data_IF_166797575835
#
_entry.id   IF_166797575835
#
_cell.length_a   1.000
_cell.length_b   1.000
_cell.length_c   1.000
_cell.angle_alpha   90.00
_cell.angle_beta   90.00
_cell.angle_gamma   90.00
#
_symmetry.space_group_name_H-M   'P 1'
#
loop_
_entity.id
_entity.type
_entity.pdbx_description
1 polymer ?
#
# COMPACT_ATOMS: atom_id res chain seq x y z
N UNK A 1 8.65 0.71 -5.94
CA UNK A 1 8.46 -0.44 -5.27
C UNK A 1 8.47 -0.90 -4.35
N UNK A 2 7.74 -2.39 -3.74
CA UNK A 2 8.32 -3.04 -2.84
C UNK A 2 9.15 -3.94 -2.99
N UNK A 3 10.01 -4.26 -2.50
CA UNK A 3 10.97 -5.36 -2.96
C UNK A 3 10.79 -7.00 -2.91
N UNK A 4 9.82 -6.81 -1.14
CA UNK A 4 9.56 -7.96 -0.61
C UNK A 4 8.18 -8.43 -0.94
N UNK A 5 7.86 -9.72 -0.85
CA UNK A 5 6.19 -10.42 -0.82
C UNK A 5 5.56 -9.00 0.05
N UNK A 6 4.50 -8.16 -0.73
CA UNK A 6 3.45 -7.52 0.06
C UNK A 6 2.29 -7.61 -0.51
N UNK A 7 1.15 -7.78 0.49
CA UNK A 7 -0.27 -7.86 -0.81
C UNK A 7 -1.27 -6.92 -0.10
N UNK A 8 -2.07 -6.77 -0.90
CA UNK A 8 -3.01 -5.94 -0.87
C UNK A 8 -4.20 -6.38 -0.58
N UNK A 9 -5.20 -5.52 0.44
CA UNK A 9 -6.53 -5.93 0.76
C UNK A 9 -8.14 -6.11 -0.21
N UNK A 10 -8.51 -7.19 0.00
CA UNK A 10 -10.06 -6.72 -0.88
C UNK A 10 -10.47 -5.47 0.37
N UNK A 11 -11.50 -5.62 -0.03
CA UNK A 11 -12.07 -4.27 1.04
C UNK A 11 -12.98 -4.91 2.14
N UNK A 12 -13.87 -6.09 1.83
CA UNK A 12 -14.07 -7.14 3.03
C UNK A 12 -12.96 -7.47 4.16
N UNK A 13 -11.65 -7.73 3.82
CA UNK A 13 -10.34 -7.95 4.27
C UNK A 13 -9.90 -6.83 4.88
N UNK A 14 -9.96 -5.40 4.11
CA UNK A 14 -9.55 -4.36 5.36
C UNK A 14 -10.33 -4.02 6.16
N UNK A 15 -11.80 -4.58 6.17
CA UNK A 15 -12.64 -4.03 7.06
C UNK A 15 -12.67 -4.96 8.28
N UNK A 16 -12.46 -6.54 8.52
CA UNK A 16 -12.15 -7.20 9.23
C UNK A 16 -10.45 -7.07 9.89
N UNK A 17 -9.76 -6.52 9.27
CA UNK A 17 -8.54 -6.18 9.88
C UNK A 17 -8.16 -4.86 10.79
N UNK A 18 -9.14 -4.18 9.73
CA UNK A 18 -9.60 -2.42 10.93
C UNK A 18 -10.45 -2.70 11.95
N UNK A 19 -10.80 -4.40 12.11
CA UNK A 19 -11.68 -4.22 13.38
C UNK A 19 -11.29 -5.02 14.29
N UNK A 20 -10.53 -6.07 13.80
CA UNK A 20 -9.63 -6.97 14.99
C UNK A 20 -8.37 -6.21 15.10
N UNK A 21 -7.39 -5.71 13.98
CA UNK A 21 -6.36 -4.30 14.53
C UNK A 21 -6.18 -3.35 13.93
N UNK A 22 -6.33 -1.97 14.31
CA UNK A 22 -6.29 -0.62 14.01
C UNK A 22 -5.09 -0.38 13.33
N UNK A 23 -4.15 -0.70 13.98
CA UNK A 23 -2.34 -0.92 14.06
C UNK A 23 -1.69 -1.88 13.59
N UNK A 24 -2.55 -2.43 12.81
CA UNK A 24 -2.14 -3.57 11.93
C UNK A 24 -0.95 -3.00 10.86
N UNK A 25 -1.02 -1.79 10.39
CA UNK A 25 0.31 -1.72 9.50
C UNK A 25 1.45 -1.26 9.54
N UNK A 26 1.59 -0.46 11.40
CA UNK A 26 2.37 0.01 12.64
C UNK A 26 3.11 -1.11 12.71
N UNK A 27 2.00 -2.20 13.21
CA UNK A 27 2.63 -3.22 14.13
C UNK A 27 3.41 -4.43 13.18
N UNK A 28 2.80 -4.84 11.79
CA UNK A 28 3.54 -5.05 10.74
C UNK A 28 4.71 -4.72 10.61
N UNK A 29 5.24 -3.36 10.31
CA UNK A 29 6.13 -2.43 10.12
C UNK A 29 6.89 -2.64 11.12
N UNK A 30 7.08 -2.51 12.43
CA UNK A 30 8.04 -2.58 13.79
C UNK A 30 8.02 -3.66 13.91
N UNK A 31 7.15 -5.30 13.85
CA UNK A 31 7.33 -6.30 14.18
C UNK A 31 8.73 -6.89 13.28
N UNK A 32 8.74 -6.48 11.86
CA UNK A 32 9.78 -7.02 10.71
C UNK A 32 11.24 -5.97 10.60
N UNK A 33 11.01 -4.97 11.36
CA UNK A 33 12.15 -4.07 11.57
C UNK A 33 12.56 -4.84 13.11
N UNK A 34 12.14 -4.98 14.13
CA UNK A 34 12.62 -5.97 15.58
C UNK A 34 13.11 -7.60 15.17
N UNK A 35 12.32 -7.93 13.64
CA UNK A 35 12.82 -9.50 13.86
C UNK A 35 14.25 -9.32 12.47
N UNK A 36 14.55 -8.14 12.20
CA UNK A 36 15.48 -7.92 11.30
C UNK A 36 15.14 -8.38 9.77
N UNK A 37 14.26 -8.83 9.52
CA UNK A 37 13.81 -9.07 7.95
C UNK A 37 13.10 -7.62 7.71
N UNK A 38 13.91 -6.37 7.33
CA UNK A 38 14.12 -4.92 7.21
C UNK A 38 13.37 -4.48 5.92
N UNK A 39 12.20 -3.78 5.79
CA UNK A 39 11.62 -4.16 4.47
C UNK A 39 12.06 -2.58 3.45
N UNK A 40 12.23 -3.14 2.52
CA UNK A 40 12.89 -2.73 1.45
C UNK A 40 11.92 -2.22 0.46
N UNK A 41 12.26 -0.73 -0.71
CA UNK A 41 11.47 -0.26 -1.59
C UNK A 41 12.49 0.35 -2.52
N UNK A 42 12.19 -0.22 -3.61
CA UNK A 42 12.88 0.22 -5.34
C UNK A 42 12.12 2.05 -5.40
N UNK A 43 13.55 2.66 -5.13
CA UNK A 43 13.33 4.21 -5.30
C UNK A 43 13.13 3.99 -7.44
N UNK A 44 12.62 4.91 -7.83
CA UNK A 44 12.40 4.56 -9.09
C UNK A 44 12.12 6.28 -9.48
N UNK A 45 12.26 6.88 -11.06
CA UNK A 45 12.15 8.02 -11.49
C UNK A 45 11.89 7.29 -12.75
N UNK A 46 10.33 8.64 -13.13
CA UNK A 46 10.18 8.34 -14.82
C UNK A 46 10.42 9.70 -15.18
N UNK A 47 11.43 9.62 -16.76
CA UNK A 47 11.77 10.92 -17.19
C UNK A 47 11.19 11.50 -18.06
N UNK A 48 10.72 12.82 -18.19
CA UNK A 48 9.71 13.14 -19.52
C UNK A 48 10.43 14.09 -20.06
N UNK A 49 10.42 14.52 -21.51
CA UNK A 49 10.75 15.71 -22.00
C UNK A 49 9.98 17.00 -21.30
N UNK A 50 10.75 18.04 -21.38
CA UNK A 50 10.91 19.36 -20.94
C UNK A 50 10.22 20.16 -21.87
N UNK A 51 8.65 20.04 -22.27
CA UNK A 51 7.67 20.73 -23.24
C UNK A 51 7.31 21.76 -22.30
N UNK A 52 7.25 23.25 -22.96
CA UNK A 52 6.88 24.42 -22.60
C UNK A 52 4.76 24.39 -22.14
N UNK A 53 4.47 23.51 -22.53
CA UNK A 53 2.78 22.87 -21.94
C UNK A 53 2.59 21.87 -21.23
N UNK A 54 4.05 21.65 -21.00
CA UNK A 54 4.13 20.24 -19.70
C UNK A 54 3.26 19.32 -20.23
N UNK A 55 2.65 18.45 -21.47
CA UNK A 55 2.13 18.08 -21.93
C UNK A 55 2.84 16.62 -22.20
N UNK A 56 2.83 15.03 -21.68
CA UNK A 56 2.89 14.39 -22.04
C UNK A 56 1.86 13.40 -22.94
N UNK A 57 2.00 12.29 -24.05
CA UNK A 57 1.03 11.94 -24.30
C UNK A 57 -0.40 11.89 -24.35
N UNK A 58 -0.87 13.40 -24.07
CA UNK A 58 -2.36 13.44 -23.81
C UNK A 58 -2.93 13.91 -22.29
N UNK A 59 -1.75 13.67 -21.36
CA UNK A 59 -1.51 13.57 -20.18
C UNK A 59 -1.05 14.97 -19.48
N UNK A 60 -1.76 15.71 -18.68
CA UNK A 60 -1.10 17.09 -18.38
C UNK A 60 -0.18 16.34 -16.94
N UNK A 61 0.88 16.88 -17.40
CA UNK A 61 2.22 16.83 -15.84
C UNK A 61 2.19 17.76 -14.77
N UNK A 62 1.10 18.47 -14.84
CA UNK A 62 0.55 20.15 -13.66
C UNK A 62 -0.40 19.42 -13.02
N UNK A 63 -1.18 18.69 -14.23
CA UNK A 63 -2.51 17.46 -12.98
C UNK A 63 -2.50 16.83 -12.23
N UNK A 64 -2.46 17.28 -10.57
CA UNK A 64 -2.07 16.34 -9.47
C UNK A 64 -3.00 14.78 -9.48
N UNK A 65 -3.92 14.99 -10.29
CA UNK A 65 -5.38 14.27 -10.51
C UNK A 65 -4.62 12.74 -11.34
N UNK A 66 -3.54 13.30 -12.48
CA UNK A 66 -2.98 12.37 -13.31
C UNK A 66 -1.84 11.61 -12.75
N UNK A 67 -1.65 10.46 -13.58
CA UNK A 67 -0.88 9.57 -13.29
C UNK A 67 -0.29 9.54 -14.75
N UNK A 68 0.95 8.94 -14.62
CA UNK A 68 2.00 8.24 -16.49
C UNK A 68 2.01 6.94 -16.32
N UNK A 69 0.94 5.97 -16.85
CA UNK A 69 1.42 4.91 -16.84
C UNK A 69 2.91 4.21 -17.01
N UNK A 70 3.33 3.46 -16.65
CA UNK A 70 4.95 3.06 -16.88
C UNK A 70 5.16 2.11 -18.19
N UNK A 71 4.07 2.03 -18.79
CA UNK A 71 4.20 1.43 -20.76
C UNK A 71 4.22 2.62 -21.20
N UNK A 72 4.04 4.20 -20.90
CA UNK A 72 3.66 5.17 -21.69
C UNK A 72 5.69 6.06 -21.48
N UNK A 73 5.75 5.58 -19.64
CA UNK A 73 6.88 6.10 -19.34
C UNK A 73 7.95 5.45 -18.46
N UNK A 74 8.83 4.16 -18.82
CA UNK A 74 9.05 3.30 -17.61
C UNK A 74 9.53 3.83 -16.62
N UNK A 75 9.70 3.36 -15.55
CA UNK A 75 9.97 3.58 -14.55
C UNK A 75 11.95 3.19 -14.12
N UNK A 76 12.93 3.90 -13.95
CA UNK A 76 13.86 4.03 -13.76
C UNK A 76 14.49 3.60 -12.38
N UNK A 77 15.19 2.83 -12.08
CA UNK A 77 15.38 2.43 -10.59
C UNK A 77 16.71 2.96 -10.24
N UNK A 78 16.67 4.13 -9.63
CA UNK A 78 18.12 4.94 -8.88
C UNK A 78 18.27 4.63 -7.47
N UNK A 79 17.79 3.63 -6.73
CA UNK A 79 18.37 3.17 -5.56
C UNK A 79 17.23 2.67 -4.40
N UNK A 80 17.44 1.90 -3.37
CA UNK A 80 16.19 1.29 -2.51
C UNK A 80 16.71 2.22 -1.24
N UNK A 81 15.42 2.16 -0.73
CA UNK A 81 15.39 2.45 0.67
C UNK A 81 14.45 1.49 1.52
N UNK A 82 15.54 1.40 2.20
CA UNK A 82 15.39 0.23 3.61
C UNK A 82 15.43 0.74 5.06
N UNK A 83 14.44 -0.04 5.80
CA UNK A 83 13.66 0.58 7.02
C UNK A 83 14.49 -0.18 7.98
N UNK A 84 15.14 -0.14 9.12
CA UNK A 84 15.96 -0.79 9.12
C UNK A 84 16.45 -0.39 11.23
N UNK A 85 15.35 0.41 11.39
CA UNK A 85 15.65 1.07 12.88
C UNK A 85 14.12 1.27 13.09
N UNK A 86 13.38 1.34 14.19
CA UNK A 86 12.36 1.59 14.53
C UNK A 86 12.44 3.04 15.73
N UNK A 87 11.84 3.81 15.80
CA UNK A 87 11.70 4.75 16.64
C UNK A 87 11.70 4.59 18.18
N UNK A 88 12.66 4.76 19.08
CA UNK A 88 12.66 4.95 20.44
C UNK A 88 11.34 5.52 21.46
N UNK A 89 11.33 6.33 20.85
CA UNK A 89 9.72 7.63 21.28
C UNK A 89 8.67 8.10 20.02
N UNK A 90 7.70 7.76 19.95
CA UNK A 90 6.65 7.89 18.58
C UNK A 90 6.54 9.43 18.72
N UNK A 91 6.68 9.89 20.40
CA UNK A 91 6.45 11.53 20.31
C UNK A 91 7.51 12.07 19.54
N UNK A 92 8.55 12.01 20.37
CA UNK A 92 9.39 12.60 20.06
C UNK A 92 10.42 12.56 18.49
N UNK A 93 9.58 11.63 18.02
CA UNK A 93 10.77 10.76 16.96
C UNK A 93 9.86 10.72 15.64
N UNK A 94 8.74 10.78 16.00
CA UNK A 94 7.38 10.62 14.81
C UNK A 94 6.29 11.64 14.84
N UNK A 95 5.42 12.00 15.58
CA UNK A 95 4.21 13.16 15.67
C UNK A 95 4.88 14.31 16.00
N UNK A 96 6.33 14.85 16.36
CA UNK A 96 6.94 16.00 16.12
C UNK A 96 7.35 16.50 14.91
N UNK A 97 7.57 15.38 14.14
CA UNK A 97 8.11 15.11 12.41
C UNK A 97 7.51 16.49 11.85
N UNK A 98 7.87 17.18 11.30
CA UNK A 98 7.85 18.14 10.18
C UNK A 98 7.73 18.27 8.92
N UNK A 99 7.35 17.17 7.76
CA UNK A 99 7.30 17.27 6.73
C UNK A 99 7.33 17.97 5.70
N UNK A 100 7.99 19.17 4.80
CA UNK A 100 7.64 19.68 3.91
C UNK A 100 7.89 19.87 2.07
N UNK A 101 7.01 19.89 1.27
CA UNK A 101 7.51 19.58 0.06
C UNK A 101 8.65 20.24 -0.34
N UNK A 102 8.92 21.70 0.54
CA UNK A 102 9.62 22.70 -0.03
C UNK A 102 11.46 22.22 0.35
N UNK A 103 11.55 20.94 1.48
CA UNK A 103 12.65 20.61 2.03
C UNK A 103 13.25 19.87 1.02
N UNK A 104 14.01 20.46 0.04
CA UNK A 104 14.74 20.08 -1.34
C UNK A 104 16.22 19.90 -0.72
N UNK A 105 16.66 18.94 -2.00
CA UNK A 105 18.50 19.05 -1.88
C UNK A 105 19.00 19.47 -3.23
N UNK A 106 20.53 19.80 -3.30
CA UNK A 106 20.42 20.66 -4.39
C UNK A 106 19.94 19.97 -5.50
N UNK A 107 19.78 20.11 -6.88
CA UNK A 107 19.21 19.44 -8.09
C UNK A 107 17.72 19.25 -8.33
N UNK A 108 17.04 18.80 -7.42
CA UNK A 108 15.66 19.20 -7.01
C UNK A 108 15.16 20.22 -6.92
N UNK A 109 14.20 20.40 -7.60
CA UNK A 109 13.20 21.64 -7.43
C UNK A 109 11.81 21.21 -7.76
N UNK A 110 10.53 22.37 -7.38
CA UNK A 110 9.20 21.85 -7.57
C UNK A 110 8.82 22.35 -9.01
N UNK A 111 7.88 21.57 -9.75
CA UNK A 111 6.84 21.87 -10.73
C UNK A 111 5.97 22.96 -10.08
N UNK A 112 5.49 23.96 -11.52
CA UNK A 112 4.24 24.49 -11.19
C UNK A 112 2.65 24.00 -10.93
N UNK A 113 2.64 22.65 -10.86
CA UNK A 113 1.75 21.93 -10.26
C UNK A 113 1.02 22.84 -9.17
N UNK A 114 -0.24 23.17 -9.34
CA UNK A 114 -0.94 24.32 -8.26
C UNK A 114 -1.49 23.90 -6.98
N UNK A 115 -1.56 22.45 -6.66
CA UNK A 115 -1.30 21.94 -5.82
C UNK A 115 -0.54 21.87 -5.27
N UNK A 116 1.16 21.63 -5.42
CA UNK A 116 1.47 21.34 -5.07
C UNK A 116 2.02 22.69 -4.45
N UNK A 117 2.20 23.29 -5.06
CA UNK A 117 2.38 25.18 -4.78
C UNK A 117 1.67 25.81 -3.71
N UNK A 118 0.49 25.06 -3.32
CA UNK A 118 -0.40 25.12 -2.61
C UNK A 118 0.25 24.84 -1.28
N UNK A 119 0.75 23.42 -1.51
CA UNK A 119 1.39 22.52 -0.35
C UNK A 119 2.56 23.28 0.07
N UNK A 120 3.10 24.13 -0.49
CA UNK A 120 4.81 24.79 -0.12
C UNK A 120 4.00 25.96 0.96
N UNK A 121 2.68 26.43 1.20
CA UNK A 121 2.32 27.00 1.98
C UNK A 121 1.57 26.47 2.73
N UNK A 122 0.56 25.44 2.24
CA UNK A 122 -0.55 24.99 3.41
C UNK A 122 0.85 23.93 4.74
N UNK A 123 1.81 23.19 3.91
CA UNK A 123 2.41 22.47 5.54
C UNK A 123 3.23 23.33 6.21
N UNK A 124 3.53 24.43 5.89
CA UNK A 124 4.01 25.73 6.50
C UNK A 124 3.44 25.52 7.57
N UNK A 125 2.22 26.74 7.51
CA UNK A 125 1.25 26.68 8.07
C UNK A 125 0.44 25.61 9.36
N UNK A 126 0.45 24.61 8.92
CA UNK A 126 -0.10 23.43 9.66
C UNK A 126 1.17 23.18 10.60
N UNK A 127 2.76 23.33 10.28
CA UNK A 127 3.67 23.18 11.10
C UNK A 127 3.32 24.14 12.38
N UNK A 128 3.67 25.17 12.16
CA UNK A 128 3.07 26.58 13.14
C UNK A 128 1.90 26.08 14.39
N UNK A 129 0.81 25.77 13.69
CA UNK A 129 -0.19 25.04 14.41
C UNK A 129 -0.27 23.99 14.98
N UNK A 130 0.49 22.91 14.72
CA UNK A 130 0.42 21.39 15.37
C UNK A 130 1.31 21.26 16.36
N UNK A 131 2.97 22.06 15.78
CA UNK A 131 4.03 22.00 16.51
C UNK A 131 3.68 23.19 17.71
N UNK A 132 2.91 23.90 17.66
CA UNK A 132 2.66 24.91 18.62
C UNK A 132 4.11 25.96 18.34
N UNK A 133 4.75 26.48 17.18
CA UNK A 133 5.26 27.82 17.36
C UNK A 133 6.09 27.78 16.06
N UNK A 134 6.47 28.97 15.65
CA UNK A 134 7.49 28.97 14.34
C UNK A 134 9.00 28.46 13.91
N UNK A 135 9.05 28.18 15.27
CA UNK A 135 10.71 27.11 15.73
C UNK A 135 10.32 26.05 15.15
N UNK A 136 9.81 25.37 14.86
CA UNK A 136 9.39 23.88 14.66
C UNK A 136 10.52 22.94 14.33
N UNK A 137 11.29 23.71 12.97
CA UNK A 137 12.62 23.24 12.38
C UNK A 137 14.06 23.12 13.52
N UNK A 138 13.56 23.22 14.55
CA UNK A 138 14.69 23.16 16.03
C UNK A 138 14.50 22.14 16.87
N UNK A 139 13.27 21.76 16.80
CA UNK A 139 12.72 19.99 17.58
C UNK A 139 13.91 19.02 16.37
N UNK A 140 14.45 18.28 17.82
CA UNK A 140 15.64 17.82 17.16
C UNK A 140 15.21 16.48 15.96
N UNK A 141 14.07 16.31 15.59
CA UNK A 141 13.72 15.16 14.74
C UNK A 141 13.65 16.26 13.96
N UNK A 142 13.45 17.27 13.50
CA UNK A 142 13.33 18.26 12.51
C UNK A 142 14.57 18.97 11.90
N UNK A 143 15.24 19.00 12.79
CA UNK A 143 17.00 19.69 12.42
C UNK A 143 17.78 19.23 11.71
N UNK A 144 17.76 19.83 10.56
CA UNK A 144 18.62 19.44 9.80
C UNK A 144 19.93 19.19 10.02
N UNK A 145 21.18 18.06 9.57
CA UNK A 145 21.98 17.34 9.76
C UNK A 145 22.93 17.64 8.84
N UNK A 146 22.79 18.19 7.88
CA UNK A 146 23.24 19.08 6.75
C UNK A 146 23.78 20.80 7.40
N UNK A 147 24.70 21.66 7.37
CA UNK A 147 24.86 23.07 7.43
C UNK A 147 23.62 23.56 6.06
N UNK A 148 23.03 24.37 7.06
CA UNK A 148 21.98 25.89 6.20
C UNK A 148 22.91 26.90 6.21
N UNK A 149 23.05 27.41 4.93
CA UNK A 149 23.57 29.08 4.94
C UNK A 149 22.03 29.27 4.10
N UNK A 150 21.81 30.22 4.91
CA UNK A 150 20.60 31.18 4.53
C UNK A 150 20.57 32.37 5.08
N UNK A 151 19.35 33.24 4.77
CA UNK A 151 19.34 34.71 5.17
C UNK A 151 18.96 34.89 6.80
N UNK A 152 18.26 33.64 7.49
CA UNK A 152 17.73 33.54 8.55
C UNK A 152 18.87 33.72 9.86
N UNK A 153 18.82 34.33 10.12
CA UNK A 153 19.67 34.67 11.28
C UNK A 153 19.15 34.44 12.71
N UNK A 154 18.26 35.47 13.01
CA UNK A 154 17.49 35.12 14.59
C UNK A 154 15.97 34.99 14.05
N UNK A 155 14.97 34.71 14.83
CA UNK A 155 13.68 35.08 14.42
C UNK A 155 13.02 33.54 14.14
N UNK A 156 11.65 33.75 13.53
CA UNK A 156 11.43 32.72 12.62
C UNK A 156 11.43 31.77 11.92
N UNK A 157 11.40 30.27 11.96
CA UNK A 157 11.89 29.64 10.86
C UNK A 157 13.45 29.27 10.98
N UNK A 158 14.42 30.00 12.06
CA UNK A 158 15.72 29.95 12.05
C UNK A 158 16.49 28.38 12.74
N UNK A 159 16.97 27.72 11.67
CA UNK A 159 17.25 26.81 11.48
C UNK A 159 19.05 26.25 12.10
N UNK A 160 19.98 26.95 12.59
CA UNK A 160 21.01 27.83 12.54
C UNK A 160 21.57 28.31 13.73
N UNK A 161 22.85 28.08 14.48
CA UNK A 161 23.36 29.08 15.37
C UNK A 161 24.22 30.23 14.51
N UNK A 162 23.67 31.30 14.99
CA UNK A 162 24.51 32.46 14.25
C UNK A 162 25.42 33.40 15.24
N UNK A 163 26.37 33.44 14.30
CA UNK A 163 26.80 34.81 15.78
C UNK A 163 27.56 36.29 15.20
N UNK A 164 27.58 37.08 15.68
CA UNK A 164 28.32 38.68 15.14
C UNK A 164 26.85 39.51 16.00
N UNK A 165 27.50 40.74 15.31
CA UNK A 165 26.47 42.02 16.34
C UNK A 165 25.58 42.62 15.46
N UNK A 166 25.34 42.07 13.78
CA UNK A 166 24.32 42.90 13.13
C UNK A 166 23.72 41.94 12.42
N UNK A 167 22.28 42.07 12.31
CA UNK A 167 21.30 40.99 12.08
C UNK A 167 20.80 41.06 10.83
N UNK A 168 21.40 42.02 9.98
CA UNK A 168 20.74 41.99 8.44
C UNK A 168 22.29 41.86 7.64
N UNK A 169 22.07 41.35 6.35
CA UNK A 169 23.22 40.92 5.45
C UNK A 169 22.92 41.66 4.12
N UNK A 170 24.16 41.59 3.77
CA UNK A 170 25.84 41.66 3.92
C UNK A 170 26.02 42.64 4.86
N UNK A 171 26.78 42.79 5.72
CA UNK A 171 27.50 44.03 6.47
C UNK A 171 28.87 43.31 6.69
N UNK A 172 29.28 44.25 7.35
CA UNK A 172 31.12 44.74 7.36
C UNK A 172 31.82 44.12 8.63
N UNK A 173 30.88 43.97 9.35
CA UNK A 173 31.09 43.41 11.09
C UNK A 173 31.51 42.06 11.41
N UNK A 174 30.76 40.70 11.31
CA UNK A 174 30.79 39.72 11.31
C UNK A 174 31.38 38.99 10.05
N UNK A 175 32.00 39.19 9.21
CA UNK A 175 32.44 38.26 8.45
C UNK A 175 31.32 37.87 7.24
N UNK A 176 30.09 38.56 7.22
CA UNK A 176 29.36 37.93 5.94
C UNK A 176 28.26 36.73 6.39
N UNK A 177 28.37 36.39 7.36
CA UNK A 177 27.56 35.21 8.00
C UNK A 177 26.08 35.78 8.53
N UNK A 178 24.97 34.99 8.72
CA UNK A 178 24.34 34.18 7.45
C UNK A 178 24.86 34.53 6.00
N UNK A 179 24.99 33.92 5.22
CA UNK A 179 24.95 34.16 3.74
C UNK A 179 24.68 32.79 2.58
N UNK A 180 23.61 33.74 1.42
CA UNK A 180 23.48 31.94 0.74
C UNK A 180 24.63 31.64 0.04
N UNK A 181 24.41 30.13 0.33
CA UNK A 181 25.55 28.92 -0.51
C UNK A 181 26.08 29.25 -1.36
N UNK A 182 27.50 29.51 -1.80
CA UNK A 182 27.46 29.46 -3.79
C UNK A 182 27.31 28.20 -4.31
N UNK A 183 27.37 27.77 -5.85
CA UNK A 183 27.01 26.56 -6.11
C UNK A 183 28.15 25.31 -5.72
N UNK A 184 29.23 26.49 -5.55
CA UNK A 184 30.39 25.10 -5.27
C UNK A 184 30.20 24.65 -3.38
N UNK A 185 29.75 25.38 -2.94
CA UNK A 185 29.51 24.85 -1.36
C UNK A 185 27.89 24.34 -1.44
N UNK A 186 27.05 24.01 -2.68
CA UNK A 186 25.85 23.13 -3.06
C UNK A 186 24.68 23.81 -2.57
N UNK A 187 24.80 24.78 -2.95
CA UNK A 187 23.93 25.68 -3.50
C UNK A 187 22.82 25.27 -3.62
N UNK A 188 21.11 25.38 -3.67
CA UNK A 188 19.99 25.35 -5.06
C UNK A 188 20.21 25.88 -5.91
N UNK A 189 20.50 25.02 -6.96
CA UNK A 189 20.71 25.39 -8.26
C UNK A 189 19.11 26.22 -9.14
N UNK A 190 18.95 26.75 -9.48
CA UNK A 190 17.67 27.46 -10.38
C UNK A 190 17.98 27.12 -11.90
N UNK A 191 16.86 26.59 -12.06
CA UNK A 191 16.76 26.36 -13.25
C UNK A 191 15.28 27.58 -14.03
N UNK A 192 16.13 28.14 -14.91
CA UNK A 192 15.26 29.29 -15.60
C UNK A 192 13.98 28.53 -16.58
N UNK A 193 13.12 28.88 -15.91
CA UNK A 193 11.74 28.65 -17.03
C UNK A 193 11.17 29.41 -17.47
N UNK A 194 10.76 29.53 -18.61
CA UNK A 194 10.28 30.73 -19.46
C UNK A 194 8.72 30.43 -19.28
N UNK A 195 8.44 31.90 -18.93
CA UNK A 195 6.51 31.42 -18.56
C UNK A 195 5.92 32.59 -19.39
N UNK A 196 5.08 32.27 -20.21
CA UNK A 196 4.03 33.31 -21.11
C UNK A 196 2.95 33.19 -20.81
N UNK A 197 1.71 34.21 -21.29
CA UNK A 197 0.45 33.96 -21.00
C UNK A 197 -0.24 34.97 -19.83
N UNK A 198 -1.40 34.96 -19.37
CA UNK A 198 -2.15 35.48 -18.86
C UNK A 198 -2.51 35.39 -17.50
N UNK A 199 -2.31 35.78 -16.21
CA UNK A 199 -2.19 35.42 -15.01
C UNK A 199 -3.34 35.73 -15.08
N UNK A 200 -4.65 34.36 -14.86
CA UNK A 200 -6.24 33.97 -14.58
C UNK A 200 -6.58 33.20 -13.11
N UNK A 201 -7.70 33.56 -13.14
CA UNK A 201 -8.47 32.63 -12.03
C UNK A 201 -9.20 31.11 -12.68
N UNK A 202 -8.99 31.33 -14.17
CA UNK A 202 -9.43 30.01 -14.98
C UNK A 202 -8.36 28.92 -14.61
N UNK A 203 -9.29 27.47 -14.48
CA UNK A 203 -8.69 25.99 -14.47
C UNK A 203 -8.67 25.22 -15.62
N UNK A 204 -7.09 24.84 -15.38
CA UNK A 204 -6.41 24.46 -16.70
C UNK A 204 -8.26 23.08 -17.54
N UNK A 205 -8.01 23.55 -18.51
CA UNK A 205 -9.08 22.47 -19.37
C UNK A 205 -8.80 20.88 -19.12
N UNK A 206 -7.42 20.37 -18.67
CA UNK A 206 -7.12 18.76 -17.94
C UNK A 206 -8.18 18.88 -17.00
N UNK A 207 -8.28 20.01 -16.00
CA UNK A 207 -9.68 20.11 -14.78
C UNK A 207 -10.75 19.23 -14.89
N UNK A 208 -11.31 19.41 -16.54
CA UNK A 208 -12.85 19.24 -16.68
C UNK A 208 -12.49 17.69 -17.13
N UNK A 209 -11.76 16.90 -16.94
CA UNK A 209 -11.42 15.56 -17.06
C UNK A 209 -11.14 14.89 -15.54
N UNK A 210 -12.68 14.71 -14.93
CA UNK A 210 -12.06 13.88 -13.73
C UNK A 210 -12.56 12.67 -13.64
N UNK A 211 -12.90 11.99 -14.63
CA UNK A 211 -12.87 10.14 -14.74
C UNK A 211 -12.23 9.67 -16.00
N UNK A 212 -11.27 10.16 -16.48
CA UNK A 212 -10.42 9.24 -17.51
C UNK A 212 -9.26 8.17 -16.57
N UNK A 213 -8.64 8.73 -15.39
CA UNK A 213 -8.23 8.11 -14.71
C UNK A 213 -8.89 7.21 -13.64
N UNK A 214 -10.11 7.39 -13.32
CA UNK A 214 -10.72 6.31 -12.59
C UNK A 214 -11.37 5.46 -13.09
N UNK A 215 -11.70 5.51 -14.70
CA UNK A 215 -12.07 4.69 -16.01
C UNK A 215 -10.92 3.85 -15.69
N UNK A 216 -9.82 4.41 -16.26
CA UNK A 216 -8.27 3.89 -17.11
C UNK A 216 -8.05 2.38 -15.60
N UNK A 217 -8.12 3.33 -14.38
CA UNK A 217 -7.93 1.81 -13.21
C UNK A 217 -8.81 1.18 -13.23
N UNK A 218 -9.91 1.27 -13.30
CA UNK A 218 -11.31 0.40 -13.51
C UNK A 218 -11.43 -1.04 -14.54
N UNK A 219 -11.46 -0.56 -15.53
CA UNK A 219 -11.06 -1.51 -16.98
C UNK A 219 -9.34 -1.84 -16.91
N UNK A 220 -8.85 -1.78 -16.01
CA UNK A 220 -7.49 -2.19 -16.21
C UNK A 220 -7.26 -3.44 -14.99
N UNK A 221 -8.26 -3.34 -14.15
CA UNK A 221 -8.98 -4.78 -13.09
C UNK A 221 -9.47 -5.60 -13.44
N UNK A 222 -9.14 -6.90 -12.99
CA UNK A 222 -9.34 -8.15 -13.74
C UNK A 222 -11.08 -8.22 -12.98
N UNK A 223 -11.90 -9.18 -13.95
CA UNK A 223 -13.33 -9.58 -13.70
C UNK A 223 -13.44 -9.78 -12.20
N UNK A 224 -12.37 -9.79 -11.43
CA UNK A 224 -13.22 -10.44 -9.84
C UNK A 224 -12.48 -9.51 -9.22
N UNK A 225 -11.39 -8.39 -9.58
CA UNK A 225 -11.42 -6.91 -9.03
C UNK A 225 -12.71 -6.17 -9.23
N UNK A 226 -12.78 -6.03 -10.39
CA UNK A 226 -14.47 -5.20 -10.75
C UNK A 226 -15.17 -5.35 -10.10
N UNK A 227 -15.73 -6.79 -9.94
CA UNK A 227 -16.75 -7.17 -8.60
C UNK A 227 -16.80 -6.98 -7.30
N UNK A 228 -15.37 -6.82 -6.91
CA UNK A 228 -14.84 -6.59 -5.27
C UNK A 228 -14.97 -5.35 -5.44
N UNK A 229 -14.67 -4.38 -6.40
CA UNK A 229 -15.52 -2.85 -6.33
C UNK A 229 -16.48 -2.56 -6.29
N UNK A 230 -17.35 -3.43 -6.95
CA UNK A 230 -18.69 -2.71 -7.06
C UNK A 230 -19.45 -3.28 -5.57
N UNK A 231 -18.81 -4.13 -4.89
CA UNK A 231 -19.41 -4.75 -3.64
C UNK A 231 -18.65 -3.44 -2.36
N UNK A 232 -17.61 -3.56 -2.65
CA UNK A 232 -17.11 -1.80 -1.91
C UNK A 232 -17.66 -0.59 -1.79
N UNK A 233 -17.80 -0.45 -3.38
CA UNK A 233 -18.90 0.70 -3.36
C UNK A 233 -20.27 0.91 -3.00
N UNK A 234 -21.12 -0.54 -2.67
CA UNK A 234 -22.44 -0.77 -2.65
C UNK A 234 -22.45 -0.76 -1.07
N UNK A 235 -21.38 -1.07 -0.49
CA UNK A 235 -21.22 -1.79 1.18
C UNK A 235 -20.89 -0.01 1.79
N UNK A 236 -20.31 0.85 1.18
CA UNK A 236 -19.72 2.06 1.93
C UNK A 236 -21.36 3.11 1.27
N UNK A 237 -21.58 3.24 -0.10
CA UNK A 237 -22.93 3.74 0.20
C UNK A 237 -24.13 2.90 0.96
N UNK A 238 -23.80 1.96 1.14
CA UNK A 238 -25.17 1.59 2.08
C UNK A 238 -25.41 1.83 3.46
N UNK A 239 -24.12 2.38 3.79
CA UNK A 239 -24.01 3.42 5.26
C UNK A 239 -24.60 4.92 5.26
N UNK A 240 -24.95 5.13 3.87
CA UNK A 240 -25.34 6.65 3.69
C UNK A 240 -26.84 6.51 4.21
N UNK A 241 -27.39 7.48 4.90
CA UNK A 241 -29.07 7.35 5.25
C UNK A 241 -29.72 8.34 4.01
N UNK A 242 -29.22 9.30 3.15
CA UNK A 242 -30.17 10.02 2.05
C UNK A 242 -29.53 9.42 0.78
N UNK A 243 -30.82 8.47 0.64
CA UNK A 243 -30.82 8.20 -0.89
C UNK A 243 -30.21 9.35 -1.88
N UNK A 244 -30.42 10.48 -1.61
CA UNK A 244 -30.14 11.42 -2.81
C UNK A 244 -28.84 11.78 -3.05
N UNK A 245 -28.04 10.91 -2.13
CA UNK A 245 -26.50 11.08 -2.02
C UNK A 245 -25.79 9.38 -2.97
N UNK A 246 -27.11 8.98 -2.82
CA UNK A 246 -26.94 7.30 -3.57
C UNK A 246 -26.53 7.19 -4.99
N UNK A 247 -28.38 8.23 -4.66
CA UNK A 247 -28.63 8.12 -6.19
C UNK A 247 -27.47 9.66 -7.34
N UNK A 248 -26.91 10.66 -6.42
CA UNK A 248 -26.12 11.29 -7.02
C UNK A 248 -24.52 10.82 -7.38
N UNK A 249 -23.98 9.83 -6.67
CA UNK A 249 -23.02 8.70 -6.30
C UNK A 249 -22.93 7.77 -7.38
N UNK A 250 -24.11 7.09 -8.08
CA UNK A 250 -24.81 6.29 -9.42
C UNK A 250 -23.96 7.15 -10.57
N UNK A 251 -24.94 8.49 -10.33
CA UNK A 251 -24.56 9.72 -11.63
C UNK A 251 -23.15 9.53 -11.67
N UNK A 252 -22.44 9.80 -10.90
CA UNK A 252 -21.08 9.79 -11.02
C UNK A 252 -20.00 8.95 -11.31
N UNK A 253 -20.68 7.24 -11.16
CA UNK A 253 -20.09 6.42 -11.32
C UNK A 253 -20.25 5.69 -12.65
N UNK A 254 -21.62 6.15 -13.31
CA UNK A 254 -22.03 5.86 -14.69
C UNK A 254 -20.63 6.87 -15.44
N UNK A 255 -20.31 7.77 -14.98
CA UNK A 255 -19.35 8.66 -15.78
C UNK A 255 -18.03 7.73 -16.25
N UNK A 256 -17.88 6.98 -15.02
CA UNK A 256 -16.47 5.67 -15.19
C UNK A 256 -16.81 4.51 -16.09
N UNK A 257 -17.94 3.78 -15.38
CA UNK A 257 -18.30 3.10 -16.57
C UNK A 257 -19.85 2.31 -15.82
N UNK A 258 -20.47 2.01 -16.98
CA UNK A 258 -22.10 1.99 -17.25
C UNK A 258 -22.38 0.70 -16.35
N UNK A 259 -21.79 -0.59 -16.47
CA UNK A 259 -22.10 -1.74 -15.98
C UNK A 259 -21.65 -1.76 -14.44
N UNK A 260 -20.28 -1.15 -14.08
CA UNK A 260 -20.85 -0.43 -12.85
C UNK A 260 -21.53 -0.17 -11.79
N UNK A 261 -21.95 1.30 -12.73
CA UNK A 261 -23.36 2.18 -12.01
C UNK A 261 -24.13 0.95 -11.61
N UNK A 262 -24.86 0.28 -12.62
CA UNK A 262 -25.14 -0.29 -12.54
C UNK A 262 -25.31 -1.30 -11.45
N UNK A 263 -24.89 -2.43 -11.64
CA UNK A 263 -24.01 -3.22 -10.44
C UNK A 263 -24.47 -2.94 -9.22
N UNK A 264 -24.13 -1.52 -8.86
CA UNK A 264 -24.13 -0.99 -7.84
C UNK A 264 -25.24 -0.63 -7.49
N UNK A 265 -25.98 0.09 -8.55
CA UNK A 265 -27.50 0.66 -8.23
C UNK A 265 -28.57 -0.91 -7.66
N UNK A 266 -28.17 -2.27 -8.20
CA UNK A 266 -28.91 -3.04 -8.49
C UNK A 266 -28.61 -3.66 -6.87
N UNK A 267 -27.71 -3.77 -6.34
CA UNK A 267 -26.70 -3.83 -5.04
C UNK A 267 -27.99 -2.87 -4.44
N UNK A 268 -28.21 -1.88 -4.37
CA UNK A 268 -28.36 -0.59 -3.15
C UNK A 268 -30.13 -1.25 -3.58
N UNK A 269 -30.75 -1.81 -4.68
CA UNK A 269 -32.38 -1.62 -4.68
C UNK A 269 -32.37 -0.12 -5.26
N UNK A 270 -31.72 0.36 -6.24
CA UNK A 270 -31.81 1.77 -6.66
C UNK A 270 -32.15 1.40 -7.80
N UNK A 271 -32.64 2.22 -8.77
CA UNK A 271 -33.13 2.90 -10.36
C UNK A 271 -31.64 3.22 -11.01
N UNK A 272 -31.12 2.39 -12.00
CA UNK A 272 -30.27 2.26 -12.59
C UNK A 272 -30.39 3.81 -13.64
N UNK A 273 -28.79 4.57 -13.11
CA UNK A 273 -28.26 5.79 -13.25
C UNK A 273 -28.76 5.85 -14.93
N UNK A 274 -28.94 7.08 -15.52
CA UNK A 274 -28.89 7.51 -17.02
C UNK A 274 -27.30 7.27 -17.16
N UNK A 275 -27.00 6.45 -18.88
CA UNK A 275 -25.85 6.33 -19.31
C UNK A 275 -25.41 7.67 -19.55
N UNK A 276 -23.93 7.37 -19.13
CA UNK A 276 -22.96 8.83 -19.98
C UNK A 276 -22.18 8.44 -20.36
N UNK A 277 -21.51 9.62 -21.42
CA UNK A 277 -20.26 9.47 -22.03
C UNK A 277 -18.97 9.29 -21.25
N UNK A 278 -18.50 7.97 -21.64
CA UNK A 278 -17.14 7.85 -20.39
C UNK A 278 -15.84 8.37 -21.65
N UNK A 279 -14.71 8.56 -20.78
CA UNK A 279 -13.76 8.33 -21.64
C UNK A 279 -13.24 7.42 -22.17
N UNK A 280 -12.80 7.83 -23.64
CA UNK A 280 -12.17 6.84 -24.58
C UNK A 280 -10.58 6.61 -24.29
N UNK A 281 -10.16 5.31 -23.03
CA UNK A 281 -9.16 5.02 -22.42
C UNK A 281 -8.97 3.70 -22.82
N UNK A 282 -7.32 3.14 -23.21
CA UNK A 282 -7.22 1.64 -23.02
C UNK A 282 -6.95 1.18 -21.55
N UNK A 283 -7.15 -0.20 -21.10
CA UNK A 283 -6.27 -1.11 -20.02
C UNK A 283 -5.26 -0.39 -20.23
N UNK A 284 -4.05 -0.59 -18.74
CA UNK A 284 -3.07 -0.09 -19.07
C UNK A 284 -2.90 -1.76 -18.33
N UNK A 285 -1.44 -2.05 -19.17
CA UNK A 285 -0.94 -3.45 -18.45
C UNK A 285 0.07 -3.22 -17.57
N UNK A 286 0.20 -2.10 -16.92
CA UNK A 286 1.23 -1.37 -15.77
C UNK A 286 0.22 -1.79 -14.63
N UNK A 287 -0.83 -1.69 -14.47
CA UNK A 287 -2.27 -1.16 -13.56
C UNK A 287 -2.87 -2.84 -13.06
N UNK A 288 -2.89 -3.21 -14.14
CA UNK A 288 -2.97 -4.71 -14.31
C UNK A 288 -2.27 -5.73 -13.58
N UNK A 289 -2.55 -6.63 -12.64
CA UNK A 289 -2.15 -7.71 -12.31
C UNK A 289 -2.46 -9.55 -12.47
N UNK A 290 -3.30 -9.40 -13.49
CA UNK A 290 -3.64 -11.06 -14.17
C UNK A 290 -1.85 -10.61 -14.93
N UNK A 291 -1.63 -11.98 -14.77
CA UNK A 291 -0.12 -12.40 -15.57
C UNK A 291 0.86 -12.13 -14.91
N UNK A 292 1.01 -10.93 -13.99
CA UNK A 292 2.07 -10.71 -13.04
C UNK A 292 2.89 -11.60 -12.13
N UNK A 293 4.19 -11.92 -11.35
CA UNK A 293 4.16 -12.65 -10.67
C UNK A 293 5.18 -11.43 -9.91
N UNK A 294 4.60 -12.15 -8.35
CA UNK A 294 5.58 -11.30 -7.16
C UNK A 294 6.07 -12.22 -6.26
N UNK A 295 7.20 -11.29 -5.38
CA UNK A 295 8.37 -11.51 -4.34
C UNK A 295 7.03 -12.51 -2.89
N UNK A 296 7.65 -13.58 -3.32
CA UNK A 296 6.95 -14.79 -1.83
C UNK A 296 7.36 -14.40 -0.54
N UNK A 297 8.68 -13.63 -0.19
CA UNK A 297 9.14 -13.38 0.66
C UNK A 297 8.45 -12.59 1.84
N UNK A 298 7.83 -13.14 3.00
CA UNK A 298 7.97 -12.21 3.99
C UNK A 298 6.32 -12.65 4.33
N UNK A 299 5.48 -13.55 3.09
CA UNK A 299 3.98 -13.81 2.74
C UNK A 299 4.18 -14.95 3.97
N UNK A 300 2.64 -14.76 4.50
CA UNK A 300 2.37 -15.89 5.60
C UNK A 300 1.16 -17.14 5.19
N UNK A 301 1.73 -18.20 5.60
CA UNK A 301 0.48 -19.05 5.11
C UNK A 301 0.05 -19.83 6.65
N UNK A 302 -0.90 -20.03 6.89
CA UNK A 302 -1.86 -20.98 7.72
C UNK A 302 -1.69 -22.29 7.26
N UNK A 303 -1.57 -23.24 8.22
CA UNK A 303 -1.31 -24.51 8.40
C UNK A 303 -2.26 -25.24 9.08
N UNK A 304 -3.33 -25.62 8.73
CA UNK A 304 -4.43 -25.82 9.38
C UNK A 304 -4.14 -27.28 9.93
N UNK A 305 -4.30 -27.69 11.12
CA UNK A 305 -3.87 -29.01 11.83
C UNK A 305 -4.51 -29.12 12.86
N UNK A 306 -4.87 -30.70 13.05
CA UNK A 306 -5.25 -31.25 14.32
C UNK A 306 -4.03 -31.04 15.10
N UNK A 307 -4.45 -31.59 16.82
CA UNK A 307 -2.79 -31.64 17.62
C UNK A 307 -3.07 -32.89 17.85
N UNK A 308 -3.89 -33.76 17.26
CA UNK A 308 -3.70 -34.93 17.00
C UNK A 308 -3.73 -35.97 15.69
N UNK A 309 -2.04 -35.80 15.65
CA UNK A 309 -1.10 -35.90 14.48
C UNK A 309 -0.71 -37.48 14.47
N UNK A 310 -1.02 -38.34 13.51
CA UNK A 310 -0.19 -39.55 13.58
C UNK A 310 1.29 -38.94 13.27
N UNK A 311 2.16 -40.05 13.77
CA UNK A 311 3.54 -39.83 12.89
C UNK A 311 3.84 -39.51 11.69
N UNK A 312 3.62 -40.23 10.49
CA UNK A 312 3.81 -39.84 9.63
C UNK A 312 3.55 -38.46 8.50
N UNK A 313 2.07 -37.81 9.31
CA UNK A 313 1.18 -36.80 9.36
C UNK A 313 2.41 -35.69 9.91
N UNK A 314 2.58 -35.93 11.38
CA UNK A 314 3.41 -35.03 11.87
C UNK A 314 4.74 -35.02 11.38
N UNK A 315 5.30 -35.96 10.40
CA UNK A 315 6.87 -35.44 9.83
C UNK A 315 6.06 -35.02 8.77
N UNK A 316 5.40 -35.41 7.80
CA UNK A 316 4.95 -34.54 6.51
C UNK A 316 4.82 -33.27 6.55
N UNK A 317 4.23 -32.47 7.76
CA UNK A 317 3.81 -30.93 8.63
C UNK A 317 4.97 -30.52 8.69
N UNK A 318 5.93 -31.19 9.29
CA UNK A 318 7.49 -31.08 9.87
C UNK A 318 7.97 -30.22 8.03
N UNK A 319 7.96 -31.28 7.57
CA UNK A 319 8.83 -30.82 6.65
C UNK A 319 8.21 -30.13 5.26
N UNK A 320 7.08 -29.99 5.66
CA UNK A 320 6.29 -28.53 4.95
C UNK A 320 6.55 -27.09 5.58
N UNK A 321 6.38 -26.92 7.14
CA UNK A 321 7.38 -25.79 7.88
C UNK A 321 8.81 -25.31 7.34
N UNK A 322 9.72 -26.35 7.09
CA UNK A 322 10.72 -26.65 6.95
C UNK A 322 10.83 -25.96 5.69
N UNK A 323 10.35 -26.48 4.55
CA UNK A 323 10.12 -26.30 3.14
C UNK A 323 9.41 -24.49 2.45
N UNK A 324 8.62 -24.44 3.53
CA UNK A 324 7.64 -23.10 2.96
C UNK A 324 9.02 -21.44 4.29
N UNK A 325 9.32 -22.09 4.77
CA UNK A 325 10.62 -20.90 5.83
C UNK A 325 11.78 -21.07 4.72
N UNK A 326 11.88 -22.10 4.33
CA UNK A 326 13.45 -22.28 3.18
C UNK A 326 12.83 -21.35 2.00
N UNK A 327 12.14 -21.02 1.76
CA UNK A 327 11.28 -20.49 0.74
C UNK A 327 10.96 -18.87 1.16
N UNK A 328 11.60 -18.59 2.35
CA UNK A 328 11.67 -16.97 2.48
C UNK A 328 9.88 -16.76 3.15
N UNK A 329 8.66 -17.86 3.31
CA UNK A 329 7.21 -17.45 3.31
C UNK A 329 7.41 -17.84 4.97
N UNK A 330 6.25 -17.38 6.00
CA UNK A 330 6.15 -17.27 7.51
C UNK A 330 5.27 -18.55 7.61
N UNK A 331 5.64 -19.60 7.85
CA UNK A 331 4.55 -20.73 7.90
C UNK A 331 3.91 -20.59 9.62
N UNK A 332 2.78 -20.35 9.41
CA UNK A 332 1.84 -20.22 10.88
C UNK A 332 1.40 -21.36 11.20
N UNK A 333 1.26 -22.06 12.02
CA UNK A 333 0.61 -23.31 12.66
C UNK A 333 -0.86 -22.91 13.04
N UNK A 334 -1.59 -23.40 13.05
CA UNK A 334 -2.94 -23.35 13.81
C UNK A 334 -3.33 -24.74 13.75
N UNK A 335 -4.14 -24.73 15.17
CA UNK A 335 -4.66 -25.59 15.74
C UNK A 335 -5.54 -25.44 16.46
N UNK A 336 -6.26 -26.59 17.57
CA UNK A 336 -7.46 -26.36 18.68
C UNK A 336 -7.07 -25.69 19.65
N UNK A 337 -5.42 -26.03 20.55
CA UNK A 337 -5.13 -25.13 21.54
C UNK A 337 -3.50 -24.61 21.25
N UNK A 338 -2.94 -24.02 21.77
CA UNK A 338 -1.72 -23.16 22.16
C UNK A 338 -0.90 -24.37 22.61
N UNK A 339 0.08 -23.77 22.56
CA UNK A 339 1.20 -24.30 23.25
C UNK A 339 2.56 -25.33 21.91
N UNK A 340 2.83 -26.30 22.03
CA UNK A 340 3.28 -26.67 20.91
C UNK A 340 2.94 -28.02 20.48
N UNK A 341 3.51 -28.72 19.17
CA UNK A 341 2.86 -29.64 18.71
C UNK A 341 4.68 -30.67 18.03
N UNK A 342 4.88 -31.74 18.76
CA UNK A 342 6.35 -32.52 17.73
C UNK A 342 6.04 -32.36 16.52
N UNK A 343 6.98 -32.09 15.73
CA UNK A 343 6.56 -32.13 14.07
C UNK A 343 8.11 -33.17 14.04
N UNK A 344 8.24 -33.94 13.11
CA UNK A 344 9.37 -34.65 12.29
C UNK A 344 10.53 -34.50 13.68
N UNK A 345 9.92 -34.90 14.93
CA UNK A 345 11.05 -34.86 16.10
C UNK A 345 11.39 -33.61 16.87
N UNK A 346 11.21 -32.62 16.02
CA UNK A 346 10.90 -31.21 16.84
C UNK A 346 9.89 -30.19 17.68
N UNK A 347 9.95 -29.97 18.93
CA UNK A 347 8.61 -29.30 19.49
C UNK A 347 8.47 -28.18 18.68
N UNK A 348 7.25 -27.80 17.92
CA UNK A 348 6.87 -26.78 17.07
C UNK A 348 6.09 -25.89 17.43
N UNK A 349 6.01 -24.64 17.89
CA UNK A 349 4.77 -24.11 19.10
C UNK A 349 3.86 -23.86 17.52
N UNK A 350 2.39 -23.87 18.14
CA UNK A 350 1.27 -23.48 17.46
C UNK A 350 1.42 -21.87 17.80
N UNK A 351 1.19 -21.36 16.42
CA UNK A 351 1.13 -19.38 16.60
C UNK A 351 0.35 -19.33 17.22
N UNK A 352 -1.11 -20.02 16.62
CA UNK A 352 -2.87 -19.67 16.54
C UNK A 352 -3.54 -20.34 17.15
N UNK A 353 -4.74 -20.70 17.82
CA UNK A 353 -5.80 -21.39 17.82
C UNK A 353 -6.82 -20.98 17.16
N UNK A 354 -7.57 -21.70 16.49
CA UNK A 354 -8.63 -21.99 15.40
C UNK A 354 -9.87 -20.25 16.07
N UNK A 355 -9.59 -20.47 17.50
CA UNK A 355 -10.95 -19.87 18.37
C UNK A 355 -10.01 -17.57 18.24
N UNK A 356 -8.77 -18.16 17.76
CA UNK A 356 -7.78 -16.59 17.77
C UNK A 356 -7.05 -16.08 16.17
N UNK A 357 -7.36 -17.55 15.66
CA UNK A 357 -6.89 -17.26 14.10
C UNK A 357 -8.12 -16.07 13.78
N UNK A 358 -7.26 -15.63 12.25
CA UNK A 358 -9.14 -15.08 11.17
C UNK A 358 -7.66 -15.29 10.41
N UNK A 359 -8.91 -15.29 9.00
CA UNK A 359 -8.35 -15.31 7.38
C UNK A 359 -6.78 -14.70 7.43
N UNK A 360 -7.27 -12.96 7.43
CA UNK A 360 -6.68 -11.84 7.52
C UNK A 360 -5.27 -12.30 7.92
N UNK A 361 -4.62 -12.74 8.85
CA UNK A 361 -2.98 -13.63 8.82
C UNK A 361 -2.50 -14.07 8.13
N UNK A 362 -3.32 -14.70 6.87
CA UNK A 362 -2.82 -15.52 5.89
C UNK A 362 -3.20 -15.13 4.71
N UNK A 363 -1.79 -15.32 3.66
CA UNK A 363 -1.72 -15.26 2.18
C UNK A 363 -2.33 -16.13 1.52
N UNK A 364 -2.21 -17.52 1.76
CA UNK A 364 -2.61 -18.93 1.69
C UNK A 364 -2.72 -19.79 3.17
N UNK A 365 -3.39 -20.92 2.66
CA UNK A 365 -3.72 -21.74 3.47
C UNK A 365 -3.84 -23.12 3.02
N UNK A 366 -2.80 -24.32 4.07
CA UNK A 366 -2.49 -25.34 3.32
C UNK A 366 -3.56 -26.10 4.95
N UNK A 367 -4.27 -26.89 4.13
CA UNK A 367 -5.84 -27.84 4.94
C UNK A 367 -5.08 -28.90 5.32
N UNK A 368 -4.54 -29.59 6.10
CA UNK A 368 -3.99 -30.77 6.47
C UNK A 368 -5.28 -31.68 6.91
N UNK A 369 -5.56 -31.46 8.16
CA UNK A 369 -6.98 -32.19 9.31
C UNK A 369 -7.34 -31.49 10.13
N UNK A 370 -7.89 -30.38 9.83
CA UNK A 370 -8.26 -29.32 10.96
C UNK A 370 -9.87 -30.06 11.52
N UNK A 371 -10.01 -30.02 12.84
CA UNK A 371 -11.10 -30.44 13.02
C UNK A 371 -12.22 -29.75 12.80
N UNK A 372 -13.26 -30.55 12.62
CA UNK A 372 -14.98 -29.84 12.08
C UNK A 372 -15.04 -28.82 12.78
N UNK A 373 -15.15 -27.55 12.88
CA UNK A 373 -15.55 -26.50 13.81
C UNK A 373 -16.39 -25.23 12.98
N UNK A 374 -17.23 -24.76 13.70
CA UNK A 374 -17.17 -23.30 13.10
C UNK A 374 -16.16 -22.27 12.48
N UNK A 375 -15.43 -22.16 13.33
CA UNK A 375 -14.61 -21.09 13.26
C UNK A 375 -13.42 -21.42 12.34
N UNK A 376 -12.79 -23.14 11.54
CA UNK A 376 -11.98 -23.75 10.66
C UNK A 376 -12.94 -22.94 9.45
N UNK A 377 -14.45 -23.33 9.42
CA UNK A 377 -15.85 -22.77 8.22
C UNK A 377 -15.51 -21.59 8.00
N UNK A 378 -15.25 -20.70 9.08
CA UNK A 378 -15.23 -19.53 8.94
C UNK A 378 -14.15 -18.76 8.28
N UNK A 379 -12.71 -19.50 8.93
CA UNK A 379 -11.43 -19.01 7.83
C UNK A 379 -11.56 -19.69 6.67
N UNK A 380 -11.80 -20.63 6.17
CA UNK A 380 -11.90 -21.23 5.17
C UNK A 380 -12.66 -20.50 4.09
N UNK A 381 -13.93 -20.36 4.68
CA UNK A 381 -14.72 -19.52 3.55
C UNK A 381 -14.51 -18.06 3.40
N UNK A 382 -13.72 -17.36 4.02
CA UNK A 382 -13.21 -15.67 3.95
C UNK A 382 -12.31 -15.91 3.01
N UNK A 383 -11.01 -17.33 3.01
CA UNK A 383 -9.80 -17.28 2.59
C UNK A 383 -10.57 -17.41 0.87
N UNK A 384 -11.50 -18.16 0.85
CA UNK A 384 -12.64 -18.02 -0.51
C UNK A 384 -12.79 -16.84 -0.96
N UNK A 385 -13.76 -16.30 -0.28
CA UNK A 385 -14.12 -14.64 -0.84
C UNK A 385 -13.24 -14.02 -1.07
N UNK A 386 -11.50 -13.93 -0.34
CA UNK A 386 -11.02 -13.07 -0.42
C UNK A 386 -9.33 -13.39 -1.26
N UNK A 387 -10.21 -14.00 -1.97
CA UNK A 387 -9.20 -14.88 -3.64
C UNK A 387 -8.39 -15.66 -3.51
N UNK A 388 -7.39 -15.89 -1.98
CA UNK A 388 -6.83 -16.14 -1.29
C UNK A 388 -6.28 -17.38 -1.92
N UNK A 389 -5.04 -18.18 -2.01
CA UNK A 389 -5.07 -19.72 -2.48
C UNK A 389 -5.23 -20.50 -1.09
N UNK A 390 -5.71 -21.86 -1.69
CA UNK A 390 -5.74 -23.35 -1.03
C UNK A 390 -5.49 -24.18 -1.14
N UNK A 391 -4.35 -24.66 -0.39
CA UNK A 391 -3.79 -26.13 -0.92
C UNK A 391 -4.29 -27.40 -0.04
N UNK A 392 -4.84 -28.24 -0.11
CA UNK A 392 -6.26 -28.91 0.68
C UNK A 392 -5.04 -30.63 0.82
N UNK A 393 -4.75 -30.95 1.90
CA UNK A 393 -3.94 -32.55 1.77
C UNK A 393 -5.10 -33.80 2.17
N UNK A 394 -5.40 -34.21 1.26
CA UNK A 394 -6.08 -36.06 1.64
C UNK A 394 -7.46 -35.45 1.16
N UNK A 395 -7.81 -36.72 1.97
CA UNK A 395 -9.68 -36.55 2.15
C UNK A 395 -9.50 -35.54 3.12
N UNK A 396 -9.25 -35.35 4.61
CA UNK A 396 -9.61 -35.00 5.37
C UNK A 396 -9.53 -32.98 4.77
N UNK A 397 -8.63 -32.53 4.20
CA UNK A 397 -8.62 -31.27 4.40
C UNK A 397 -9.51 -30.70 2.93
N UNK A 398 -10.12 -32.10 2.09
CA UNK A 398 -11.34 -32.07 1.21
C UNK A 398 -12.86 -32.26 1.90
N UNK A 399 -13.22 -32.66 3.16
CA UNK A 399 -13.86 -32.83 4.31
C UNK A 399 -14.06 -31.01 4.97
N UNK A 400 -13.04 -31.01 4.82
CA UNK A 400 -12.89 -29.32 5.71
C UNK A 400 -13.48 -28.37 4.82
N UNK A 401 -13.40 -28.10 3.37
CA UNK A 401 -13.67 -27.40 2.67
C UNK A 401 -15.30 -27.87 2.61
N UNK A 402 -15.91 -28.68 2.03
CA UNK A 402 -17.06 -29.29 2.05
C UNK A 402 -17.84 -28.75 3.02
N UNK A 403 -17.45 -29.20 4.81
CA UNK A 403 -17.73 -28.62 5.82
C UNK A 403 -17.81 -26.71 5.89
N UNK A 404 -17.06 -26.10 5.20
CA UNK A 404 -17.19 -25.35 4.63
C UNK A 404 -17.88 -24.42 3.66
N UNK A 405 -18.48 -25.21 3.09
CA UNK A 405 -19.32 -24.70 1.58
C UNK A 405 -18.41 -24.49 0.45
N UNK A 406 -17.25 -24.67 0.11
CA UNK A 406 -15.97 -24.37 -0.28
C UNK A 406 -16.19 -25.08 -1.43
N UNK A 407 -16.50 -25.38 -2.69
CA UNK A 407 -15.73 -25.89 -3.63
C UNK A 407 -14.94 -26.04 -4.32
N UNK A 408 -14.63 -27.70 -4.47
CA UNK A 408 -13.14 -27.65 -4.68
C UNK A 408 -12.17 -27.54 -6.09
N UNK A 409 -13.42 -27.65 -6.92
CA UNK A 409 -13.01 -27.57 -7.83
C UNK A 409 -12.35 -26.01 -8.76
N UNK A 410 -12.56 -25.15 -7.88
CA UNK A 410 -12.32 -23.77 -8.10
C UNK A 410 -10.92 -23.40 -9.01
N UNK A 411 -10.59 -22.18 -8.87
CA UNK A 411 -9.21 -22.12 -9.28
C UNK A 411 -8.49 -22.11 -7.98
N UNK A 412 -7.57 -22.18 -8.28
CA UNK A 412 -6.53 -21.63 -6.80
C UNK A 412 -6.77 -22.71 -5.61
N UNK A 413 -8.27 -23.42 -5.45
CA UNK A 413 -7.51 -24.65 -4.86
C UNK A 413 -6.83 -25.92 -5.35
N UNK A 414 -6.18 -26.62 -4.45
CA UNK A 414 -4.60 -27.40 -4.98
C UNK A 414 -4.91 -28.63 -3.90
N UNK A 415 -5.21 -29.44 -4.29
CA UNK A 415 -5.29 -31.04 -3.80
C UNK A 415 -3.90 -31.67 -3.69
N UNK A 416 -3.88 -32.02 -2.60
CA UNK A 416 -2.26 -33.21 -2.92
C UNK A 416 -2.66 -34.26 -1.75
N UNK A 417 -1.88 -35.47 -2.18
CA UNK A 417 -2.36 -36.52 -1.50
C UNK A 417 -1.56 -36.13 0.17
N UNK A 418 -0.06 -35.41 0.41
CA UNK A 418 0.52 -35.79 1.49
C UNK A 418 1.26 -34.11 1.74
N UNK A 419 0.84 -33.88 3.13
CA UNK A 419 1.41 -32.54 3.63
C UNK A 419 3.40 -31.60 2.77
N UNK A 420 3.91 -32.49 3.02
CA UNK A 420 4.93 -32.36 2.54
C UNK A 420 4.92 -31.99 0.95
N UNK A 421 3.87 -32.34 0.34
CA UNK A 421 3.65 -32.18 -1.31
C UNK A 421 2.57 -30.54 -1.61
N UNK A 422 2.86 -30.37 -0.16
CA UNK A 422 2.38 -29.15 -0.46
C UNK A 422 2.71 -27.61 -0.94
N UNK A 423 3.97 -27.66 -0.47
CA UNK A 423 4.82 -26.51 -0.76
C UNK A 423 5.04 -25.85 -1.95
N UNK A 424 5.22 -26.71 -2.76
CA UNK A 424 5.15 -26.36 -4.29
C UNK A 424 4.01 -25.87 -4.81
N UNK A 425 2.78 -26.19 -4.64
CA UNK A 425 1.52 -25.49 -4.77
C UNK A 425 1.41 -24.13 -4.26
N UNK A 426 1.94 -24.50 -2.73
CA UNK A 426 1.14 -23.05 -2.39
C UNK A 426 2.22 -21.88 -2.93
N UNK A 427 4.03 -21.95 -2.94
CA UNK A 427 4.14 -21.11 -3.76
C UNK A 427 4.38 -20.67 -4.86
N UNK A 428 3.74 -21.39 -5.65
CA UNK A 428 3.45 -21.14 -6.97
C UNK A 428 2.16 -19.90 -7.28
N UNK A 429 1.37 -20.30 -6.52
CA UNK A 429 -0.22 -19.63 -6.24
C UNK A 429 -0.03 -18.61 -5.21
N UNK A 430 1.02 -18.12 -4.01
CA UNK A 430 1.53 -16.99 -4.09
C UNK A 430 2.37 -16.12 -4.94
N UNK A 431 2.87 -16.37 -5.59
CA UNK A 431 3.60 -15.84 -6.76
C UNK A 431 2.51 -15.01 -7.26
N UNK A 432 1.39 -15.32 -7.86
CA UNK A 432 0.73 -15.20 -8.33
C UNK A 432 -0.52 -13.86 -7.42
N UNK A 433 -0.05 -13.51 -5.97
CA UNK A 433 -0.70 -12.85 -4.86
C UNK A 433 -2.11 -13.13 -4.77
N UNK A 434 -3.23 -13.36 -5.68
CA UNK A 434 -4.26 -13.43 -5.49
C UNK A 434 -4.80 -14.50 -6.81
N UNK A 435 -5.92 -15.24 -6.03
CA UNK A 435 -6.43 -15.95 -7.48
C UNK A 435 -7.77 -15.15 -8.28
N UNK A 436 -6.90 -14.57 -9.01
CA UNK A 436 -8.23 -13.50 -10.02
C UNK A 436 -8.48 -14.27 -11.02
N UNK A 437 -8.70 -15.63 -11.29
CA UNK A 437 -9.32 -16.26 -12.16
C UNK A 437 -10.88 -16.86 -11.29
N UNK A 438 -10.93 -16.62 -10.17
CA UNK A 438 -11.91 -17.39 -9.12
C UNK A 438 -13.10 -16.16 -8.98
#
# INVERSE_FOLDING_TARGET
KPKFGVHSQVWEEAQITGGMDPDFHRRDLYDAIEAGAFPQWDLGVQVFPDTEDQMFEGIDLLDPTKIVPEELAPVQIIGTMTLNKNPRNYFEETEQVAFHPGHLVPGIDVTADPLLQGRLFSYLDTQISRLGGPNFAQLPINRPQAPVNDNLRDGMHQVGSHTGVAPYKPNSLDGGNPAEATVDEGALIDVPVAVSGTITREQPASFDDHFSQARLFYISLSEVEQAHLADAVSFELGKCYEEAVKVRYLDVLAHVDQDLAETVADNLGLPHPAAQEVADVQPSPALSQVGKTWPIDGRQVGILISTDLDEASAQAVGKLVDDLFAAGTTPLLVAEKGGAVTLGGKDVSISRTYLTASSIEFDAAVVVNPPAKTDVNTILGELERHKKAIVVVGEAGKQALEGARVPDDQPGIVAVDAADAAAAPAKELLASHRVWER
#
